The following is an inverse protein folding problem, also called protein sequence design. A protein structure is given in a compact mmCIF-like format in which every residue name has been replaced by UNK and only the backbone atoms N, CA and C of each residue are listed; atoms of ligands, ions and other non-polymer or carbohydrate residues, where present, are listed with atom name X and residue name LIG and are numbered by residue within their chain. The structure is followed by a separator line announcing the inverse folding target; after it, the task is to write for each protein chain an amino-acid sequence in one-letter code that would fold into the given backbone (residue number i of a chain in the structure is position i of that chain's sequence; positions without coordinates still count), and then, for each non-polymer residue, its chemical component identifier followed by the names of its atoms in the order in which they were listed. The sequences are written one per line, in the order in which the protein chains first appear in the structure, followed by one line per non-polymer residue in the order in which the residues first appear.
data_IF_473906118289
#
_entry.id   IF_473906118289
#
_cell.length_a   1.000
_cell.length_b   1.000
_cell.length_c   1.000
_cell.angle_alpha   90.00
_cell.angle_beta   90.00
_cell.angle_gamma   90.00
#
_symmetry.space_group_name_H-M   'P 1'
#
loop_
_entity.id
_entity.type
_entity.pdbx_description
1 polymer ?
#
# COMPACT_ATOMS: atom_id res chain seq x y z
N UNK A 1 12.63 -19.16 4.00
CA UNK A 1 11.35 -18.26 3.43
C UNK A 1 11.20 -17.03 4.43
N UNK A 2 11.51 -15.81 3.83
CA UNK A 2 11.51 -14.84 4.53
C UNK A 2 9.99 -14.27 3.99
N UNK A 3 9.11 -14.42 5.80
CA UNK A 3 7.77 -13.96 5.77
C UNK A 3 7.69 -12.76 5.31
N UNK A 4 7.08 -12.21 4.34
CA UNK A 4 6.37 -11.29 3.25
C UNK A 4 5.35 -10.79 4.27
N UNK A 5 4.27 -12.08 4.69
CA UNK A 5 3.55 -11.92 5.43
C UNK A 5 3.72 -10.99 6.68
N UNK A 6 4.54 -10.99 7.20
CA UNK A 6 4.87 -10.36 8.64
C UNK A 6 4.91 -8.97 8.47
N UNK A 7 5.08 -8.27 7.52
CA UNK A 7 5.41 -6.84 7.37
C UNK A 7 4.37 -5.78 7.55
N UNK A 8 4.22 -5.12 8.70
CA UNK A 8 2.80 -4.82 8.33
C UNK A 8 2.81 -3.06 7.55
N UNK A 9 1.58 -3.04 6.63
CA UNK A 9 1.82 -1.64 6.13
C UNK A 9 1.43 -0.84 6.58
N UNK A 10 2.63 0.32 6.35
CA UNK A 10 2.36 1.68 6.88
C UNK A 10 1.27 2.91 6.18
N UNK A 11 0.25 3.36 6.91
CA UNK A 11 -0.71 4.03 6.29
C UNK A 11 0.15 4.93 5.71
N UNK A 12 -0.16 5.66 4.58
CA UNK A 12 -0.05 7.34 4.09
C UNK A 12 -1.54 7.18 3.22
N UNK A 13 -2.17 8.68 4.05
CA UNK A 13 -2.98 9.16 3.17
C UNK A 13 -2.71 10.32 2.34
N UNK A 14 -2.86 11.01 1.15
CA UNK A 14 -2.70 11.79 0.60
C UNK A 14 -3.82 13.35 1.26
N UNK A 15 -4.78 12.20 1.02
CA UNK A 15 -5.98 13.38 1.42
C UNK A 15 -7.07 12.29 1.92
N UNK A 16 -8.15 13.27 2.64
CA UNK A 16 -9.00 12.42 3.34
C UNK A 16 -10.40 12.73 1.74
N UNK A 17 -10.80 11.54 1.95
CA UNK A 17 -11.58 12.01 0.99
C UNK A 17 -13.32 12.65 1.60
N UNK A 18 -14.61 12.40 1.00
CA UNK A 18 -15.50 13.25 1.65
C UNK A 18 -15.95 12.84 2.61
N UNK A 19 -16.30 13.52 3.78
CA UNK A 19 -17.29 13.49 5.23
C UNK A 19 -18.40 12.77 4.69
N UNK A 20 -19.09 11.81 5.51
CA UNK A 20 -20.40 11.42 5.09
C UNK A 20 -21.36 12.23 5.38
N UNK A 21 -21.00 13.52 5.70
CA UNK A 21 -21.78 14.92 5.83
C UNK A 21 -21.66 15.58 4.22
N UNK A 22 -21.16 15.08 3.43
CA UNK A 22 -21.00 16.05 1.74
C UNK A 22 -19.67 16.80 1.66
N UNK A 23 -18.82 16.93 3.05
CA UNK A 23 -17.82 17.94 2.72
C UNK A 23 -16.66 17.54 1.56
N UNK A 24 -15.92 18.54 0.79
CA UNK A 24 -15.27 17.95 -0.03
C UNK A 24 -14.04 17.45 0.21
N UNK A 25 -13.02 16.76 -0.61
CA UNK A 25 -11.70 16.32 -0.33
C UNK A 25 -10.79 17.07 -0.04
N UNK A 26 -10.10 16.76 1.77
CA UNK A 26 -8.78 17.55 1.94
C UNK A 26 -7.59 16.63 2.26
N UNK A 27 -6.76 17.80 1.10
CA UNK A 27 -5.36 17.28 0.95
C UNK A 27 -4.54 17.58 2.42
N UNK A 28 -3.61 16.19 2.82
CA UNK A 28 -3.07 16.44 3.98
C UNK A 28 -1.66 17.47 4.06
N UNK A 29 -1.28 17.57 5.15
CA UNK A 29 0.19 18.37 5.15
C UNK A 29 1.10 18.03 4.33
N UNK A 30 1.70 19.03 4.18
CA UNK A 30 3.02 18.95 3.33
C UNK A 30 4.49 18.04 4.25
N UNK A 31 4.27 18.28 5.66
CA UNK A 31 4.44 17.05 6.22
C UNK A 31 4.78 15.65 5.95
N UNK A 32 3.16 15.63 5.53
CA UNK A 32 2.86 13.95 5.52
C UNK A 32 3.18 13.62 4.54
N UNK A 33 3.55 14.51 3.27
CA UNK A 33 3.98 14.13 1.48
C UNK A 33 5.26 14.12 1.37
N UNK A 34 5.91 14.54 2.63
CA UNK A 34 7.53 13.99 2.14
C UNK A 34 7.74 12.24 3.16
N UNK A 35 6.98 11.97 4.09
CA UNK A 35 6.65 10.48 4.69
C UNK A 35 7.40 9.17 3.58
N UNK A 36 6.79 9.59 2.41
CA UNK A 36 7.24 8.13 1.55
C UNK A 36 9.12 8.53 1.15
N UNK A 37 9.19 10.07 0.79
CA UNK A 37 10.13 9.85 0.54
C UNK A 37 11.70 9.52 1.45
N UNK A 38 11.24 9.63 3.08
CA UNK A 38 11.86 8.93 4.05
C UNK A 38 12.11 7.67 4.27
N UNK A 39 10.69 7.00 3.66
CA UNK A 39 10.63 5.35 3.85
C UNK A 39 11.74 4.81 3.00
N UNK A 40 11.71 5.40 1.41
CA UNK A 40 12.09 5.11 0.42
C UNK A 40 13.53 4.93 0.93
N UNK A 41 13.97 6.18 1.19
CA UNK A 41 15.19 6.36 1.39
C UNK A 41 16.32 5.88 2.58
N UNK A 42 15.46 5.10 3.70
CA UNK A 42 15.46 4.10 4.19
C UNK A 42 15.86 2.71 4.01
N UNK A 43 14.96 2.00 3.11
CA UNK A 43 14.65 0.91 2.24
C UNK A 43 16.22 1.04 1.56
N UNK A 44 16.27 2.31 1.13
CA UNK A 44 17.04 2.17 -0.70
C UNK A 44 18.69 1.97 0.55
N UNK A 45 19.21 2.18 1.58
CA UNK A 45 20.12 2.26 2.28
C UNK A 45 20.36 0.48 2.85
N UNK A 46 18.97 -0.14 3.04
CA UNK A 46 19.08 -1.09 3.64
C UNK A 46 18.89 -2.49 2.06
N UNK A 47 18.89 -2.11 1.43
CA UNK A 47 18.91 -2.85 -0.11
C UNK A 47 20.41 -3.18 -0.31
N UNK A 48 20.92 -1.36 -0.37
CA UNK A 48 22.26 -0.91 -0.65
C UNK A 48 23.21 -2.16 0.27
N UNK A 49 23.20 -2.04 1.56
CA UNK A 49 23.88 -2.49 2.67
C UNK A 49 23.92 -4.22 2.28
N UNK A 50 22.77 -4.96 1.99
CA UNK A 50 22.66 -6.25 1.78
C UNK A 50 23.19 -6.50 0.02
N UNK A 51 23.10 -5.76 -0.68
CA UNK A 51 23.86 -5.94 -1.79
C UNK A 51 25.03 -5.99 -1.54
N UNK A 52 25.86 -5.25 -0.71
CA UNK A 52 27.60 -4.93 -0.25
C UNK A 52 27.79 -6.28 0.21
N UNK A 53 26.70 -6.82 1.17
CA UNK A 53 26.89 -8.04 2.12
C UNK A 53 27.47 -9.30 0.94
N UNK A 54 26.35 -8.88 -0.35
CA UNK A 54 26.49 -10.21 -0.79
C UNK A 54 27.70 -10.30 -1.47
N UNK A 55 28.46 -8.81 -2.12
CA UNK A 55 29.57 -8.67 -2.92
C UNK A 55 30.71 -9.40 -2.22
N UNK A 56 30.33 -9.22 -0.84
CA UNK A 56 31.67 -9.95 0.14
C UNK A 56 31.58 -11.42 0.31
N UNK A 57 30.32 -11.87 -0.21
CA UNK A 57 30.77 -13.07 0.00
C UNK A 57 29.65 -14.35 -1.79
N UNK A 58 30.69 -13.88 -2.71
CA UNK A 58 30.64 -14.53 -4.17
C UNK A 58 30.27 -16.30 -3.57
N UNK A 59 29.24 -16.49 -4.10
CA UNK A 59 29.07 -18.28 -3.84
C UNK A 59 27.61 -18.80 -3.11
N UNK A 60 27.53 -17.35 -2.06
CA UNK A 60 26.02 -17.93 -1.29
C UNK A 60 25.01 -16.61 -2.04
N UNK A 61 24.38 -18.16 -2.24
CA UNK A 61 22.61 -17.72 -2.84
C UNK A 61 22.26 -16.74 -1.37
N UNK A 62 21.35 -16.11 -1.95
CA UNK A 62 19.93 -15.44 -0.96
C UNK A 62 19.70 -16.07 -0.23
N UNK A 63 19.67 -17.89 -0.07
CA UNK A 63 18.45 -18.43 0.39
C UNK A 63 19.85 -19.05 0.96
N UNK A 64 20.87 -19.42 0.92
CA UNK A 64 22.25 -19.93 1.91
C UNK A 64 22.19 -18.78 3.03
N UNK A 65 21.88 -17.45 2.25
CA UNK A 65 22.26 -16.57 3.32
C UNK A 65 21.29 -16.87 4.89
N UNK A 66 20.22 -16.78 3.76
CA UNK A 66 18.88 -17.01 5.04
C UNK A 66 18.95 -18.20 6.05
N UNK A 67 19.34 -19.22 5.58
CA UNK A 67 19.03 -20.52 5.58
C UNK A 67 20.11 -20.84 6.61
N UNK A 68 21.55 -20.39 6.04
CA UNK A 68 22.36 -20.96 6.70
C UNK A 68 23.19 -20.19 7.75
N UNK A 69 23.27 -19.17 7.25
CA UNK A 69 23.44 -18.03 7.88
C UNK A 69 22.88 -16.61 8.82
N UNK A 70 21.76 -17.37 8.95
CA UNK A 70 20.31 -16.69 9.72
C UNK A 70 20.18 -15.18 9.33
N UNK A 71 20.82 -14.83 8.23
CA UNK A 71 20.31 -13.36 8.06
C UNK A 71 19.11 -13.23 7.66
N UNK A 72 18.40 -11.63 7.42
CA UNK A 72 16.85 -11.84 7.74
C UNK A 72 17.32 -10.60 6.13
N UNK A 73 16.68 -10.98 4.83
CA UNK A 73 16.74 -10.22 3.72
C UNK A 73 16.10 -9.16 3.92
N UNK A 74 16.32 -7.98 3.51
CA UNK A 74 15.74 -6.56 3.54
C UNK A 74 14.61 -6.79 2.43
N UNK A 75 13.31 -6.25 2.71
CA UNK A 75 11.81 -6.29 1.98
C UNK A 75 11.39 -4.94 1.55
N UNK A 76 10.92 -4.38 0.61
CA UNK A 76 10.60 -2.72 0.36
C UNK A 76 8.93 -2.93 1.27
N UNK A 77 9.61 -1.45 2.01
CA UNK A 77 7.97 -1.40 2.61
C UNK A 77 6.72 -1.35 2.32
N UNK A 78 5.69 -2.20 2.57
CA UNK A 78 4.87 -1.98 2.14
C UNK A 78 3.81 -0.38 2.75
N UNK A 79 3.63 -0.07 1.77
CA UNK A 79 2.67 1.39 2.05
C UNK A 79 1.60 1.31 1.80
N UNK A 80 0.17 1.19 2.46
CA UNK A 80 -1.12 1.02 2.18
C UNK A 80 -1.77 2.71 2.36
N UNK A 81 -2.02 3.07 0.97
CA UNK A 81 -2.40 4.56 -0.03
C UNK A 81 -3.88 4.63 0.28
N UNK A 82 -4.40 5.38 0.75
CA UNK A 82 -5.75 5.69 0.82
C UNK A 82 -6.85 5.07 1.77
N UNK A 83 -6.45 4.60 2.80
CA UNK A 83 -7.64 4.48 3.97
C UNK A 83 -8.30 5.54 4.39
N UNK A 84 -8.15 6.53 4.01
CA UNK A 84 -9.10 7.32 4.42
C UNK A 84 -9.93 8.53 2.93
N UNK A 85 -9.78 7.45 1.94
CA UNK A 85 -10.32 7.88 0.89
C UNK A 85 -10.61 7.14 -0.30
N UNK A 86 -11.05 7.55 -1.14
CA UNK A 86 -10.46 6.75 -2.41
C UNK A 86 -9.29 7.05 -3.77
N UNK A 87 -8.30 6.31 -4.08
CA UNK A 87 -6.96 7.20 -4.90
C UNK A 87 -7.47 7.81 -5.92
N UNK A 88 -8.44 6.84 -6.78
CA UNK A 88 -9.25 6.97 -7.65
C UNK A 88 -10.58 8.13 -7.67
N UNK A 89 -10.45 8.64 -6.67
CA UNK A 89 -12.05 9.45 -6.56
C UNK A 89 -11.86 10.57 -7.78
N UNK A 90 -13.03 10.29 -8.27
CA UNK A 90 -13.31 11.76 -9.51
C UNK A 90 -13.33 13.15 -8.51
N UNK A 91 -14.25 13.01 -7.55
CA UNK A 91 -14.06 14.04 -7.42
C UNK A 91 -12.90 15.11 -6.39
N UNK A 92 -11.42 14.19 -6.20
CA UNK A 92 -10.84 14.63 -6.17
C UNK A 92 -9.82 15.46 -7.03
N UNK A 93 -8.98 16.45 -7.15
CA UNK A 93 -8.41 17.41 -8.22
C UNK A 93 -7.03 16.37 -8.50
N UNK A 94 -7.30 16.59 -10.04
CA UNK A 94 -6.64 15.62 -10.85
C UNK A 94 -5.19 16.22 -10.31
N UNK A 95 -4.67 17.43 -10.24
CA UNK A 95 -3.43 17.93 -10.26
C UNK A 95 -3.12 17.19 -8.32
N UNK A 96 -3.49 16.63 -7.38
CA UNK A 96 -3.53 15.86 -6.82
C UNK A 96 -2.45 14.63 -6.49
N UNK A 97 -3.41 13.88 -7.54
CA UNK A 97 -3.36 12.62 -8.10
C UNK A 97 -2.26 12.57 -9.18
N UNK A 98 -2.16 13.34 -10.08
CA UNK A 98 -0.78 13.96 -10.77
C UNK A 98 0.38 13.69 -9.76
N UNK A 99 0.18 15.00 -8.56
CA UNK A 99 1.61 15.14 -7.77
C UNK A 99 1.54 13.79 -7.06
N UNK A 100 0.40 12.73 -6.46
CA UNK A 100 0.31 11.86 -5.78
C UNK A 100 1.43 10.57 -6.97
N UNK A 101 1.03 10.60 -8.08
CA UNK A 101 1.86 9.08 -9.18
C UNK A 101 3.10 9.96 -9.23
N UNK A 102 3.53 11.26 -9.37
CA UNK A 102 5.17 11.87 -9.87
C UNK A 102 5.78 11.35 -7.94
N UNK A 103 5.25 11.08 -6.68
CA UNK A 103 5.33 10.49 -5.55
C UNK A 103 5.57 9.14 -5.57
N UNK A 104 4.71 8.46 -5.94
CA UNK A 104 4.96 6.90 -6.44
C UNK A 104 6.22 6.48 -7.08
N UNK A 105 6.25 7.61 -8.60
CA UNK A 105 8.06 7.44 -9.47
C UNK A 105 9.03 7.67 -8.53
N UNK A 106 8.84 8.81 -7.40
CA UNK A 106 9.81 9.27 -6.87
C UNK A 106 10.35 8.21 -5.75
N UNK A 107 9.65 7.39 -5.44
CA UNK A 107 9.75 6.56 -4.28
C UNK A 107 10.02 4.85 -4.70
N UNK A 108 11.22 4.33 -6.03
CA UNK A 108 10.76 3.00 -6.37
C UNK A 108 11.19 2.01 -5.37
N UNK A 109 11.31 2.56 -4.25
CA UNK A 109 11.75 1.37 -2.98
C UNK A 109 10.85 0.89 -2.59
N UNK A 110 9.92 1.62 -2.51
CA UNK A 110 8.58 1.18 -1.74
C UNK A 110 7.54 0.15 -2.35
N UNK A 111 7.06 -0.46 -1.46
CA UNK A 111 5.89 -0.80 -2.44
C UNK A 111 4.44 -0.37 -2.18
N UNK A 112 3.72 -0.02 -3.20
CA UNK A 112 2.40 0.63 -2.95
C UNK A 112 1.46 -0.03 -3.28
N UNK A 113 0.90 -0.18 -1.79
CA UNK A 113 -0.49 -0.73 -2.12
C UNK A 113 -1.74 0.10 -1.86
N UNK A 114 -2.03 0.32 -3.50
CA UNK A 114 -3.32 1.64 -3.36
C UNK A 114 -4.74 0.58 -3.20
N UNK A 115 -5.62 1.71 -2.61
CA UNK A 115 -7.09 1.15 -1.80
C UNK A 115 -7.81 2.02 -3.22
N UNK A 116 -8.74 1.03 -3.96
CA UNK A 116 -9.67 1.52 -4.68
C UNK A 116 -11.34 1.03 -4.27
N UNK A 117 -12.34 1.60 -4.00
CA UNK A 117 -13.52 1.43 -3.44
C UNK A 117 -14.66 1.18 -4.48
N UNK A 118 -14.24 1.79 -5.84
CA UNK A 118 -14.68 1.41 -6.85
C UNK A 118 -14.36 0.54 -8.20
N UNK A 119 -15.05 -0.34 -8.47
CA UNK A 119 -14.80 -1.22 -9.89
C UNK A 119 -14.64 -0.05 -10.78
N UNK A 120 -15.50 0.86 -10.67
CA UNK A 120 -15.62 1.40 -12.46
C UNK A 120 -14.06 1.97 -13.05
N UNK A 121 -12.94 1.86 -11.98
CA UNK A 121 -11.81 2.22 -12.44
C UNK A 121 -10.46 1.30 -12.99
N UNK A 122 -11.28 -0.10 -13.34
CA UNK A 122 -10.99 -1.50 -13.49
C UNK A 122 -9.64 -0.55 -14.85
N UNK A 123 -9.67 -0.36 -16.09
CA UNK A 123 -9.03 0.39 -17.37
C UNK A 123 -7.38 1.06 -16.06
N UNK A 124 -8.08 2.17 -15.41
CA UNK A 124 -6.83 2.59 -14.60
C UNK A 124 -6.21 1.69 -12.95
N UNK A 125 -6.49 0.50 -12.90
CA UNK A 125 -6.38 -0.40 -12.16
C UNK A 125 -5.07 -1.13 -13.26
N UNK A 126 -5.97 -1.81 -14.15
CA UNK A 126 -4.91 -2.70 -14.92
C UNK A 126 -3.43 -2.20 -15.33
N UNK A 127 -3.29 -0.48 -15.79
CA UNK A 127 -2.36 -0.12 -15.92
C UNK A 127 -1.34 0.35 -15.01
N UNK A 128 -2.36 0.53 -13.88
CA UNK A 128 -0.77 0.67 -12.24
C UNK A 128 -0.35 -0.83 -11.87
N UNK A 129 -1.09 -1.83 -11.87
CA UNK A 129 -0.90 -3.05 -11.98
C UNK A 129 0.61 -3.54 -12.55
N UNK A 130 0.75 -2.81 -13.27
CA UNK A 130 1.95 -2.88 -14.32
C UNK A 130 3.15 -2.56 -13.92
N UNK A 131 3.13 -1.87 -13.17
CA UNK A 131 4.27 -1.08 -12.18
C UNK A 131 5.23 -1.73 -11.29
N UNK A 132 6.52 -1.90 -11.14
CA UNK A 132 6.85 -2.27 -10.14
C UNK A 132 6.82 -1.93 -8.75
N UNK A 133 6.33 -3.56 -8.22
CA UNK A 133 6.32 -2.63 -6.43
C UNK A 133 5.12 -2.11 -6.59
N UNK A 134 3.72 -2.42 -7.41
CA UNK A 134 2.55 -1.89 -7.17
C UNK A 134 1.39 -2.75 -6.95
N UNK A 135 0.70 -2.87 -6.10
CA UNK A 135 -0.67 -3.72 -5.80
C UNK A 135 -1.72 -2.73 -5.83
N UNK A 136 -2.71 -2.89 -6.60
CA UNK A 136 -4.31 -2.49 -6.38
C UNK A 136 -5.07 -3.24 -5.54
N UNK A 137 -5.32 -2.74 -3.83
CA UNK A 137 -6.28 -3.27 -3.07
C UNK A 137 -7.92 -2.80 -3.17
N UNK A 138 -8.58 -3.92 -3.60
CA UNK A 138 -9.80 -3.64 -3.52
C UNK A 138 -9.97 -4.37 -2.35
N UNK A 139 -11.30 -3.58 -1.84
CA UNK A 139 -12.10 -4.10 -0.42
C UNK A 139 -13.12 -5.00 -0.71
N UNK A 140 -13.06 -6.48 -0.57
CA UNK A 140 -14.01 -7.43 -0.79
C UNK A 140 -15.68 -6.73 -0.73
N UNK A 141 -16.15 -7.23 -1.30
CA UNK A 141 -17.84 -6.67 -1.56
C UNK A 141 -17.94 -7.08 0.27
N UNK A 142 -19.36 -6.24 0.65
CA UNK A 142 -19.94 -6.36 1.67
C UNK A 142 -20.58 -7.78 1.83
N UNK A 143 -19.91 -8.58 2.22
CA UNK A 143 -20.80 -9.96 2.49
C UNK A 143 -22.43 -9.83 2.71
N UNK A 144 -22.95 -10.60 2.45
CA UNK A 144 -24.57 -10.25 2.84
C UNK A 144 -24.68 -10.17 4.33
N UNK A 145 -25.14 -9.31 5.07
CA UNK A 145 -25.39 -10.00 6.35
C UNK A 145 -26.44 -10.91 6.36
N UNK A 146 -26.55 -11.85 7.23
CA UNK A 146 -27.40 -12.93 7.24
C UNK A 146 -28.84 -12.36 7.62
N UNK A 147 -30.04 -12.47 7.02
CA UNK A 147 -31.24 -12.15 7.51
C UNK A 147 -31.44 -11.87 8.86
N UNK A 148 -31.73 -11.13 9.47
CA UNK A 148 -32.31 -10.73 10.80
C UNK A 148 -33.42 -11.94 11.19
N UNK A 149 -32.34 -13.06 12.31
CA UNK A 149 -34.20 -14.06 12.09
C UNK A 149 -35.08 -13.32 13.14
N UNK A 150 -36.66 -13.56 12.62
CA UNK A 150 -37.09 -12.97 13.44
C UNK A 150 -37.41 -14.30 14.13
N UNK A 151 -36.77 -13.64 15.17
CA UNK A 151 -37.52 -15.10 16.29
C UNK A 151 -38.78 -14.30 16.46
N UNK A 152 -40.21 -15.29 16.04
CA UNK A 152 -41.45 -15.54 16.42
C UNK A 152 -41.64 -16.16 17.64
N UNK A 153 -41.27 -15.40 18.99
CA UNK A 153 -41.80 -15.77 20.12
C UNK A 153 -43.30 -16.68 20.08
N UNK A 154 -43.75 -17.89 19.35
CA UNK A 154 -44.66 -18.30 20.57
C UNK A 154 -44.99 -18.35 22.41
N UNK A 155 -45.07 -17.22 22.34
CA UNK A 155 -45.61 -17.54 24.23
C UNK A 155 -46.58 -18.69 24.04
N UNK A 156 -46.56 -19.86 24.47
CA UNK A 156 -46.91 -21.00 25.43
C UNK A 156 -47.99 -19.90 26.50
#
# INVERSE_FOLDING_TARGET
MTNQSLIKPIIFNPWIGPTKTGKPCKRTSKRNWKRPLSWDRMTSIELSIWEKIKSQYPGLTDENMQTTHGFIKPCRQPVLCGSRGDVFDKNVPQQWRNALFSLIHATPNIHWLLLTKSNDNANVTDAVCSLPHMDIVRLPPPHPLPPRSAHNGTRN
#
